data_IF_231919225786
#
_entry.id   IF_231919225786
#
_cell.length_a   1.000
_cell.length_b   1.000
_cell.length_c   1.000
_cell.angle_alpha   90.00
_cell.angle_beta   90.00
_cell.angle_gamma   90.00
#
_symmetry.space_group_name_H-M   'P 1'
#
loop_
_entity.id
_entity.type
_entity.pdbx_description
1 polymer ?
#
# COMPACT_ATOMS: atom_id res chain seq x y z
N UNK A 1 -10.47 13.34 0.64
CA UNK A 1 -9.54 13.42 2.13
C UNK A 1 -8.34 12.70 1.93
N UNK A 2 -8.44 11.97 2.03
CA UNK A 2 -7.29 10.90 2.01
C UNK A 2 -6.03 11.09 0.65
N UNK A 3 -7.12 11.30 -0.63
CA UNK A 3 -6.19 11.72 -2.08
C UNK A 3 -6.72 13.24 -2.30
N UNK A 4 -7.12 14.17 -1.10
CA UNK A 4 -7.26 15.47 -1.40
C UNK A 4 -5.63 15.97 -1.38
N UNK A 5 -4.90 16.66 -2.46
CA UNK A 5 -3.22 17.34 -2.39
C UNK A 5 -3.71 18.90 -1.37
N UNK A 6 -4.77 19.31 -1.30
CA UNK A 6 -4.27 20.53 -0.07
C UNK A 6 -4.26 19.78 1.40
N UNK A 7 -4.50 18.51 1.26
CA UNK A 7 -4.03 17.96 3.02
C UNK A 7 -2.93 16.91 3.07
N UNK A 8 -2.59 16.15 1.79
CA UNK A 8 -1.63 15.64 1.61
C UNK A 8 -0.60 15.71 0.41
N UNK A 9 0.56 16.65 0.70
CA UNK A 9 1.26 16.73 -0.27
C UNK A 9 1.88 15.32 -0.90
N UNK A 10 2.39 15.55 -2.16
CA UNK A 10 2.61 13.89 -2.86
C UNK A 10 1.67 13.22 -2.58
N UNK A 11 0.57 13.40 -2.78
CA UNK A 11 -0.45 12.29 -2.40
C UNK A 11 -0.69 11.09 -3.44
N UNK A 12 -0.32 11.39 -4.45
CA UNK A 12 0.21 9.80 -5.68
C UNK A 12 1.05 9.46 -5.66
N UNK A 13 1.91 9.46 -4.57
CA UNK A 13 3.31 9.09 -4.41
C UNK A 13 3.09 8.24 -3.15
N UNK A 14 3.87 7.06 -2.90
CA UNK A 14 3.96 5.96 -1.42
C UNK A 14 5.27 6.86 -1.12
N UNK A 15 5.30 7.91 0.20
CA UNK A 15 6.10 8.48 1.17
C UNK A 15 5.96 7.79 2.48
N UNK A 16 6.82 6.56 2.94
CA UNK A 16 6.68 5.78 4.05
C UNK A 16 7.05 7.31 5.58
N UNK A 17 7.72 8.11 4.87
CA UNK A 17 8.30 9.11 5.73
C UNK A 17 8.17 10.23 6.31
N UNK A 18 6.98 10.36 5.52
CA UNK A 18 5.76 11.16 6.40
C UNK A 18 5.44 11.11 7.81
N UNK A 19 5.56 10.02 8.02
CA UNK A 19 4.98 9.35 9.40
C UNK A 19 6.34 9.80 10.22
N UNK A 20 7.49 10.25 10.02
CA UNK A 20 8.52 10.28 10.91
C UNK A 20 9.12 11.83 10.72
N UNK A 21 8.78 12.75 10.32
CA UNK A 21 9.16 14.08 10.13
C UNK A 21 8.35 14.81 10.95
N UNK A 22 9.61 15.81 11.34
CA UNK A 22 8.42 16.99 12.81
C UNK A 22 6.96 17.58 12.37
N UNK A 23 6.63 17.82 12.81
CA UNK A 23 5.24 18.71 13.03
C UNK A 23 5.19 20.14 11.81
N UNK A 24 6.44 20.45 12.08
CA UNK A 24 6.37 21.75 10.90
C UNK A 24 6.80 21.31 9.61
N UNK A 25 6.95 20.24 9.60
CA UNK A 25 7.45 19.66 7.93
C UNK A 25 6.05 19.36 6.93
N UNK A 26 6.40 20.02 5.97
CA UNK A 26 5.03 19.96 5.10
C UNK A 26 4.68 18.44 4.61
N UNK A 27 5.24 17.21 4.88
CA UNK A 27 4.34 16.53 4.99
C UNK A 27 4.40 15.66 5.70
N UNK A 28 4.54 16.33 7.17
CA UNK A 28 3.54 15.74 8.69
C UNK A 28 1.95 16.14 8.15
N UNK A 29 1.68 14.32 8.38
CA UNK A 29 0.11 14.25 8.32
C UNK A 29 -0.83 15.32 9.00
N UNK A 30 -1.70 16.14 8.05
CA UNK A 30 -2.99 16.82 9.09
C UNK A 30 -3.85 15.96 9.35
N UNK A 31 -3.55 16.81 10.61
CA UNK A 31 -4.54 15.74 12.19
C UNK A 31 -5.28 15.49 11.54
N UNK A 32 -5.97 14.07 11.78
CA UNK A 32 -7.59 13.34 11.63
C UNK A 32 -7.83 13.44 9.90
N UNK A 33 -7.20 13.49 8.96
CA UNK A 33 -7.15 13.65 7.67
C UNK A 33 -6.76 11.65 6.85
N UNK A 34 -6.38 10.85 7.95
CA UNK A 34 -5.63 9.93 7.62
C UNK A 34 -7.24 9.15 8.17
N UNK A 35 -7.48 8.40 7.40
CA UNK A 35 -8.85 7.47 8.23
C UNK A 35 -9.42 6.26 7.72
N UNK A 36 -8.22 5.41 7.69
CA UNK A 36 -8.27 4.22 7.09
C UNK A 36 -9.03 2.80 8.45
N UNK A 37 -9.45 3.37 9.31
CA UNK A 37 -10.68 2.88 10.12
C UNK A 37 -11.59 3.99 10.51
N UNK A 38 -12.03 4.60 9.48
CA UNK A 38 -12.99 5.97 10.01
C UNK A 38 -12.52 6.26 11.37
N UNK A 39 -13.41 7.13 11.47
CA UNK A 39 -13.08 8.21 13.63
C UNK A 39 -14.61 8.51 13.36
N UNK A 40 -14.70 8.15 14.88
CA UNK A 40 -15.83 9.01 15.87
C UNK A 40 -16.75 7.61 16.24
N UNK A 41 -18.46 7.59 16.64
CA UNK A 41 -18.92 6.50 17.12
C UNK A 41 -19.02 5.38 16.24
N UNK A 42 -18.57 5.26 15.08
CA UNK A 42 -18.89 4.38 13.93
C UNK A 42 -17.16 4.08 13.65
N UNK A 43 -16.23 3.85 14.36
CA UNK A 43 -14.47 3.81 14.54
C UNK A 43 -15.11 2.22 13.98
N UNK A 44 -13.81 2.18 13.62
CA UNK A 44 -13.13 0.12 14.01
C UNK A 44 -12.60 0.06 14.91
N UNK A 45 -13.71 -0.87 15.74
CA UNK A 45 -13.41 -1.69 17.35
C UNK A 45 -12.24 -2.71 17.19
N UNK A 46 -11.91 -2.96 15.93
CA UNK A 46 -10.68 -3.91 15.70
C UNK A 46 -9.35 -3.09 14.71
N UNK A 47 -9.86 -1.73 15.14
CA UNK A 47 -8.26 -0.72 14.65
C UNK A 47 -6.56 -1.31 15.15
N UNK A 48 -7.32 -1.35 17.00
CA UNK A 48 -5.74 -1.78 17.53
C UNK A 48 -5.54 -3.21 16.83
N UNK A 49 -6.13 -4.22 17.31
CA UNK A 49 -5.55 -5.30 16.66
C UNK A 49 -5.27 -5.54 15.21
N UNK A 50 -5.79 -5.17 14.25
CA UNK A 50 -5.77 -5.51 12.78
C UNK A 50 -4.07 -4.46 12.81
N UNK A 51 -3.89 -3.69 13.31
CA UNK A 51 -2.41 -2.71 13.11
C UNK A 51 -1.30 -3.58 13.63
N UNK A 52 -1.27 -4.33 15.08
CA UNK A 52 -0.85 -5.26 15.50
C UNK A 52 -0.46 -6.30 14.39
N UNK A 53 -1.42 -7.05 13.90
CA UNK A 53 -1.31 -8.02 12.80
C UNK A 53 -0.44 -7.64 11.88
N UNK A 54 -0.76 -6.64 11.44
CA UNK A 54 0.15 -6.03 10.18
C UNK A 54 1.23 -6.00 10.56
N UNK A 55 1.45 -5.60 11.36
CA UNK A 55 3.17 -5.48 11.88
C UNK A 55 4.11 -6.29 11.98
N UNK A 56 3.22 -7.33 12.37
CA UNK A 56 3.56 -8.98 13.20
C UNK A 56 3.64 -9.56 11.64
N UNK A 57 2.88 -9.73 10.75
CA UNK A 57 2.79 -10.14 9.02
C UNK A 57 3.94 -9.64 8.98
N UNK A 58 3.76 -8.26 8.64
CA UNK A 58 4.88 -7.73 7.46
C UNK A 58 6.26 -7.93 8.05
N UNK A 59 6.42 -7.92 9.15
CA UNK A 59 8.34 -8.22 10.19
C UNK A 59 8.36 -9.87 10.19
N UNK A 60 7.38 -10.53 10.10
CA UNK A 60 7.67 -11.97 9.88
C UNK A 60 8.41 -12.10 7.98
N UNK A 61 7.56 -11.50 7.19
CA UNK A 61 8.01 -11.67 5.75
C UNK A 61 9.02 -10.97 5.33
N UNK A 62 9.09 -9.81 5.99
CA UNK A 62 10.92 -9.22 5.98
C UNK A 62 11.90 -9.85 6.63
N UNK A 63 11.45 -10.79 7.50
CA UNK A 63 12.51 -11.49 7.74
C UNK A 63 12.67 -12.77 7.34
N UNK A 64 11.87 -13.34 6.67
CA UNK A 64 12.17 -15.03 6.18
C UNK A 64 11.84 -14.85 4.88
N UNK A 65 11.14 -13.64 4.21
CA UNK A 65 11.47 -14.26 2.89
C UNK A 65 12.02 -13.15 1.96
N UNK A 66 12.74 -13.56 0.78
CA UNK A 66 12.81 -12.15 -0.13
C UNK A 66 11.61 -12.06 -1.33
N UNK A 67 10.95 -11.10 -1.88
CA UNK A 67 10.05 -11.25 -2.21
C UNK A 67 10.64 -9.94 -3.31
N UNK A 68 10.25 -10.58 -5.35
CA UNK A 68 10.52 -9.82 -6.34
C UNK A 68 9.24 -9.36 -7.08
N UNK A 69 8.84 -8.69 -7.61
CA UNK A 69 7.53 -8.86 -8.16
C UNK A 69 8.09 -9.22 -9.71
N UNK A 70 6.95 -10.09 -10.60
CA UNK A 70 7.17 -10.91 -11.59
C UNK A 70 6.01 -10.61 -12.37
N UNK A 71 5.85 -9.17 -12.47
CA UNK A 71 5.01 -8.62 -13.61
C UNK A 71 5.14 -8.60 -15.55
N UNK A 72 6.62 -8.55 -15.59
CA UNK A 72 6.32 -8.78 -16.84
C UNK A 72 6.10 -10.66 -16.91
N UNK A 73 6.77 -11.18 -16.57
CA UNK A 73 6.15 -13.03 -16.56
C UNK A 73 4.91 -13.14 -16.87
N UNK A 74 4.04 -12.12 -15.69
CA UNK A 74 2.32 -12.21 -15.55
C UNK A 74 2.18 -12.38 -17.01
N UNK A 75 2.74 -11.24 -17.29
CA UNK A 75 2.04 -10.25 -19.01
C UNK A 75 2.20 -11.28 -19.72
N UNK A 76 3.14 -12.00 -20.04
CA UNK A 76 3.82 -12.93 -21.09
C UNK A 76 3.01 -14.14 -20.88
N UNK A 77 2.69 -14.82 -19.91
CA UNK A 77 1.81 -15.89 -18.84
C UNK A 77 0.31 -15.53 -19.45
N UNK A 78 -0.16 -14.09 -19.27
CA UNK A 78 -1.34 -14.13 -19.83
C UNK A 78 -1.69 -13.57 -21.30
N UNK A 79 -0.60 -13.30 -22.32
CA UNK A 79 -0.50 -13.21 -23.56
C UNK A 79 -0.81 -11.82 -23.71
N UNK A 80 -0.89 -10.84 -22.78
CA UNK A 80 -1.20 -9.51 -22.79
C UNK A 80 -0.04 -9.01 -23.80
N UNK A 81 -0.31 -8.03 -24.46
CA UNK A 81 0.27 -7.71 -25.75
C UNK A 81 -0.06 -6.04 -25.57
N UNK A 82 0.81 -4.83 -25.27
CA UNK A 82 0.43 -3.81 -25.61
C UNK A 82 1.19 -2.97 -24.68
N UNK A 83 0.75 -1.73 -24.11
CA UNK A 83 1.17 -0.65 -22.96
C UNK A 83 0.55 -1.39 -21.85
N UNK A 84 1.87 -1.53 -21.28
CA UNK A 84 1.27 -2.09 -19.73
C UNK A 84 0.30 -0.99 -18.87
N UNK A 85 -0.85 -1.98 -18.15
CA UNK A 85 -1.91 -0.45 -17.58
C UNK A 85 -1.40 -0.57 -16.37
N UNK A 86 -1.64 0.78 -16.13
CA UNK A 86 -0.85 1.35 -15.32
C UNK A 86 -2.04 2.85 -15.32
N UNK A 87 -2.02 3.16 -13.52
CA UNK A 87 -3.01 3.96 -12.63
C UNK A 87 -1.91 5.21 -12.31
N UNK A 88 -2.01 6.40 -12.67
CA UNK A 88 -1.07 7.33 -12.37
C UNK A 88 0.28 6.97 -12.29
N UNK A 89 0.34 6.40 -13.26
CA UNK A 89 2.07 5.56 -13.47
C UNK A 89 2.75 4.92 -12.50
N UNK A 90 1.79 4.28 -11.64
CA UNK A 90 1.61 3.07 -11.10
C UNK A 90 1.16 1.69 -11.73
N UNK A 91 1.99 0.41 -11.94
CA UNK A 91 1.56 -0.86 -12.35
C UNK A 91 0.38 -1.44 -10.87
N UNK A 92 1.47 -1.43 -9.84
CA UNK A 92 0.35 -2.15 -8.62
C UNK A 92 -0.76 -0.41 -8.65
N UNK A 93 -1.74 -0.96 -8.51
CA UNK A 93 -2.90 -0.03 -7.55
C UNK A 93 -4.28 -1.25 -6.79
N UNK A 94 -5.06 -0.25 -6.51
CA UNK A 94 -6.29 -1.11 -5.81
C UNK A 94 -7.42 -0.95 -7.01
N UNK A 95 -8.00 -2.82 -7.06
CA UNK A 95 -8.62 -2.54 -8.06
C UNK A 95 -9.90 -3.29 -7.34
N UNK A 96 -10.97 -3.71 -7.87
CA UNK A 96 -12.12 -3.76 -7.66
C UNK A 96 -12.91 -3.43 -6.71
N UNK A 97 -14.29 -3.84 -6.34
CA UNK A 97 -15.71 -2.88 -5.43
C UNK A 97 -14.89 -2.69 -4.11
N UNK A 98 -15.48 -2.15 -3.32
CA UNK A 98 -15.04 -2.55 -1.57
C UNK A 98 -14.14 -2.30 -1.21
N UNK A 99 -13.78 -3.80 -0.58
CA UNK A 99 -12.20 -3.79 0.04
C UNK A 99 -11.60 -4.00 -1.41
N UNK A 100 -11.09 -3.03 -1.65
CA UNK A 100 -9.91 -2.77 -2.71
C UNK A 100 -8.83 -4.23 -2.65
N UNK A 101 -8.35 -5.02 -3.57
CA UNK A 101 -7.13 -5.73 -3.50
C UNK A 101 -6.19 -5.71 -4.59
N UNK A 102 -5.18 -5.61 -4.36
CA UNK A 102 -4.25 -5.50 -5.61
C UNK A 102 -4.75 -5.77 -6.99
N UNK A 103 -4.25 -5.02 -8.03
CA UNK A 103 -4.37 -5.02 -9.38
C UNK A 103 -3.59 -6.63 -9.78
N UNK A 104 -4.40 -7.74 -9.91
CA UNK A 104 -3.52 -9.18 -10.55
C UNK A 104 -3.45 -9.79 -9.57
N UNK A 105 -3.70 -9.88 -8.05
CA UNK A 105 -3.05 -10.12 -6.89
C UNK A 105 -1.71 -9.72 -6.75
N UNK A 106 -1.08 -8.77 -7.35
CA UNK A 106 0.27 -8.62 -7.48
C UNK A 106 1.29 -9.89 -8.02
N UNK A 107 1.61 -10.51 -9.27
CA UNK A 107 2.68 -11.46 -9.02
C UNK A 107 3.95 -10.96 -8.67
N UNK A 108 4.25 -11.91 -8.01
CA UNK A 108 6.02 -12.26 -7.06
C UNK A 108 6.37 -13.44 -7.46
N UNK A 109 7.35 -13.33 -7.02
CA UNK A 109 8.05 -14.24 -6.81
C UNK A 109 8.75 -14.65 -5.25
N UNK A 110 8.76 -15.71 -4.77
CA UNK A 110 8.79 -15.36 -3.72
C UNK A 110 9.95 -16.87 -2.77
N UNK A 111 11.06 -16.14 -2.58
CA UNK A 111 11.90 -17.18 -1.46
C UNK A 111 12.29 -17.18 -0.10
N UNK A 112 12.85 -18.50 0.17
CA UNK A 112 12.86 -18.20 1.36
C UNK A 112 14.35 -17.47 1.82
N UNK A 113 14.71 -16.47 2.46
CA UNK A 113 15.93 -16.04 3.00
C UNK A 113 16.67 -16.98 3.77
N UNK A 114 17.62 -16.98 3.66
CA UNK A 114 18.89 -18.15 3.81
C UNK A 114 19.38 -16.75 4.69
N UNK A 115 19.65 -17.22 6.05
CA UNK A 115 20.70 -16.47 6.90
C UNK A 115 22.04 -16.11 6.41
#
# INVERSE_FOLDING_TARGET
MQHDPSLWPDVDKFVPDRWLVPAEDRLHPVKDTWRAFARGPRDCIGQEVALVEIKLVAALILRKFDIEEAWDEWDDYKGLKGPKDMVKGQRLYVAGDGIGHPKDGMPVHVRLRQK
#
